data_IF_587286841079
#
_entry.id   IF_587286841079
#
_cell.length_a   1.000
_cell.length_b   1.000
_cell.length_c   1.000
_cell.angle_alpha   90.00
_cell.angle_beta   90.00
_cell.angle_gamma   90.00
#
_symmetry.space_group_name_H-M   'P 1'
#
loop_
_entity.id
_entity.type
_entity.pdbx_description
1 polymer ?
#
# COMPACT_ATOMS: atom_id res chain seq x y z
N UNK A 1 -58.18 7.97 -24.58
CA UNK A 1 -57.57 6.67 -23.69
C UNK A 1 -56.19 6.86 -23.93
N UNK A 2 -55.76 7.27 -22.68
CA UNK A 2 -53.99 7.56 -22.26
C UNK A 2 -53.66 5.99 -20.87
N UNK A 3 -53.01 5.37 -21.34
CA UNK A 3 -53.15 4.16 -20.75
C UNK A 3 -51.33 4.16 -19.90
N UNK A 4 -51.15 5.05 -19.07
CA UNK A 4 -50.52 5.14 -17.59
C UNK A 4 -49.92 3.83 -17.31
N UNK A 5 -48.30 3.30 -17.72
CA UNK A 5 -47.96 2.80 -17.02
C UNK A 5 -47.06 2.44 -16.16
N UNK A 6 -47.57 2.48 -14.64
CA UNK A 6 -46.98 2.80 -13.59
C UNK A 6 -45.97 1.90 -13.40
N UNK A 7 -44.32 1.67 -13.87
CA UNK A 7 -43.27 0.77 -13.34
C UNK A 7 -43.08 1.23 -11.59
N UNK A 8 -43.17 -0.09 -11.05
CA UNK A 8 -42.61 -0.24 -10.24
C UNK A 8 -41.12 0.12 -9.77
N UNK A 9 -41.03 0.70 -8.55
CA UNK A 9 -39.30 1.15 -8.34
C UNK A 9 -38.97 0.17 -7.11
N UNK A 10 -38.07 -0.31 -7.59
CA UNK A 10 -36.82 -1.08 -7.04
C UNK A 10 -36.42 -1.05 -5.40
N UNK A 11 -37.07 -1.97 -4.56
CA UNK A 11 -37.21 -2.14 -3.29
C UNK A 11 -35.84 -2.47 -2.95
N UNK A 12 -35.13 -1.29 -2.13
CA UNK A 12 -33.66 -1.69 -1.57
C UNK A 12 -33.96 -2.31 -0.42
N UNK A 13 -33.44 -3.45 -0.69
CA UNK A 13 -32.76 -3.99 0.42
C UNK A 13 -31.78 -4.28 1.31
N UNK A 14 -31.93 -3.64 2.78
CA UNK A 14 -31.20 -3.38 3.47
C UNK A 14 -30.23 -4.64 3.56
N UNK A 15 -29.16 -4.81 3.70
CA UNK A 15 -28.43 -5.83 3.74
C UNK A 15 -27.89 -5.56 5.49
N UNK A 16 -28.34 -6.82 6.11
CA UNK A 16 -28.39 -6.69 7.48
C UNK A 16 -26.84 -6.82 8.03
N UNK A 17 -26.75 -5.21 9.06
CA UNK A 17 -26.02 -4.94 9.84
C UNK A 17 -25.57 -5.55 11.35
N UNK A 18 -25.36 -7.23 11.09
CA UNK A 18 -26.13 -7.96 12.42
C UNK A 18 -24.73 -9.38 12.31
N UNK A 19 -23.79 -8.81 11.88
CA UNK A 19 -22.26 -9.68 11.89
C UNK A 19 -21.12 -9.40 12.18
N UNK A 20 -21.09 -8.34 13.26
CA UNK A 20 -20.23 -7.58 13.91
C UNK A 20 -20.18 -7.50 15.77
N UNK A 21 -21.09 -8.51 15.63
CA UNK A 21 -21.62 -8.50 17.60
C UNK A 21 -21.28 -9.91 18.07
N UNK A 22 -20.35 -10.28 17.56
CA UNK A 22 -19.33 -11.74 18.60
C UNK A 22 -18.44 -12.28 18.33
N UNK A 23 -17.05 -11.74 18.86
CA UNK A 23 -15.83 -12.21 18.87
C UNK A 23 -15.36 -11.35 20.03
N UNK A 24 -15.92 -10.69 20.98
CA UNK A 24 -15.24 -10.51 22.60
C UNK A 24 -14.79 -11.81 22.89
N UNK A 25 -13.29 -12.57 22.35
CA UNK A 25 -13.27 -13.95 22.96
C UNK A 25 -12.05 -13.07 23.46
N UNK A 26 -12.27 -12.89 24.70
CA UNK A 26 -11.19 -12.52 26.09
C UNK A 26 -9.76 -13.46 25.91
N UNK A 27 -9.42 -13.70 24.91
CA UNK A 27 -7.81 -14.92 25.30
C UNK A 27 -6.91 -13.90 25.96
N UNK A 28 -7.00 -13.19 27.12
CA UNK A 28 -5.70 -12.65 27.64
C UNK A 28 -4.54 -13.28 27.29
N UNK A 29 -4.14 -13.31 26.11
CA UNK A 29 -2.39 -13.62 25.58
C UNK A 29 -1.68 -13.08 26.89
N UNK A 30 -0.96 -14.21 27.54
CA UNK A 30 0.18 -13.34 28.97
C UNK A 30 1.03 -12.58 27.94
N UNK A 31 0.80 -11.49 29.10
CA UNK A 31 2.23 -10.34 28.70
C UNK A 31 3.30 -10.79 29.24
N UNK A 32 3.66 -11.70 28.23
CA UNK A 32 5.20 -11.87 28.81
C UNK A 32 6.15 -10.71 28.08
N UNK A 33 7.00 -10.35 29.14
CA UNK A 33 8.33 -9.12 28.84
C UNK A 33 9.12 -9.52 28.02
N UNK A 34 8.34 -8.74 26.71
CA UNK A 34 8.99 -8.69 25.76
C UNK A 34 10.43 -8.31 26.01
N UNK A 35 11.10 -8.85 26.02
CA UNK A 35 12.70 -7.88 26.82
C UNK A 35 12.89 -7.24 24.81
N UNK A 36 13.14 -5.98 24.89
CA UNK A 36 13.56 -5.69 23.86
C UNK A 36 14.54 -6.29 23.07
N UNK A 37 14.38 -6.43 21.75
CA UNK A 37 15.26 -7.13 21.09
C UNK A 37 16.18 -6.29 20.60
N UNK A 38 17.50 -6.30 21.54
CA UNK A 38 18.81 -5.07 21.45
C UNK A 38 19.69 -6.23 20.17
N UNK A 39 19.19 -5.57 19.07
CA UNK A 39 20.22 -5.40 17.53
C UNK A 39 21.63 -5.12 17.54
N UNK A 40 22.42 -6.35 17.79
CA UNK A 40 23.84 -5.87 17.64
C UNK A 40 24.05 -4.50 16.94
N UNK A 41 25.21 -3.56 16.52
CA UNK A 41 25.25 -2.94 16.06
C UNK A 41 25.72 -3.06 14.84
N UNK A 42 25.66 -2.65 13.53
CA UNK A 42 25.70 -3.25 12.14
C UNK A 42 27.31 -3.08 12.33
N UNK A 43 28.18 -4.58 11.67
CA UNK A 43 29.22 -4.48 11.29
C UNK A 43 30.20 -2.99 10.51
N UNK A 44 31.16 -2.42 11.05
CA UNK A 44 31.32 -1.14 10.33
C UNK A 44 31.63 -1.33 9.08
N UNK A 45 31.95 -2.61 8.89
CA UNK A 45 32.37 -2.99 7.18
C UNK A 45 30.95 -3.42 6.31
N UNK A 46 29.65 -3.47 6.49
CA UNK A 46 29.05 -4.02 5.89
C UNK A 46 27.91 -3.12 4.72
N UNK A 47 28.96 -3.47 3.93
CA UNK A 47 28.27 -2.49 2.50
C UNK A 47 27.10 -3.08 2.24
N UNK A 48 26.06 -1.74 2.11
CA UNK A 48 25.17 -2.80 1.49
C UNK A 48 25.02 -3.20 -0.02
N UNK A 49 24.79 -4.47 -0.30
CA UNK A 49 25.36 -4.88 -1.36
C UNK A 49 24.25 -4.99 -2.28
N UNK A 50 23.15 -4.25 -1.85
CA UNK A 50 21.55 -4.59 -2.95
C UNK A 50 21.36 -3.05 -2.41
N UNK A 51 21.76 -1.50 -3.32
CA UNK A 51 20.97 -0.86 -3.28
C UNK A 51 19.68 -1.49 -4.15
N UNK A 52 18.78 -0.47 -3.53
CA UNK A 52 17.16 -0.62 -3.74
C UNK A 52 17.68 0.66 -5.32
N UNK A 53 17.53 0.03 -6.72
CA UNK A 53 17.96 1.34 -7.67
C UNK A 53 16.96 2.37 -7.43
N UNK A 54 17.17 3.84 -7.64
CA UNK A 54 16.47 4.77 -7.22
C UNK A 54 16.85 5.12 -6.00
N UNK A 55 17.68 4.83 -4.49
CA UNK A 55 18.07 5.60 -3.53
C UNK A 55 19.60 5.77 -3.34
N UNK A 56 19.70 7.06 -2.81
CA UNK A 56 20.77 7.53 -2.52
C UNK A 56 21.12 7.91 -0.93
N UNK A 57 22.09 7.54 -0.67
CA UNK A 57 22.23 8.26 1.07
C UNK A 57 21.70 9.63 1.39
N UNK A 58 20.79 10.70 0.23
CA UNK A 58 20.59 11.89 0.62
C UNK A 58 19.32 11.80 0.48
N UNK A 59 18.44 10.47 0.25
CA UNK A 59 17.25 10.85 0.37
C UNK A 59 16.43 10.22 1.79
N UNK A 60 15.47 10.78 2.45
CA UNK A 60 14.77 10.63 3.22
C UNK A 60 13.63 9.57 2.76
N UNK A 61 13.68 8.37 3.86
CA UNK A 61 12.43 7.39 3.23
C UNK A 61 11.43 7.86 4.81
N UNK A 62 10.39 8.00 4.74
CA UNK A 62 8.84 8.09 5.54
C UNK A 62 8.18 6.70 5.09
N UNK A 63 7.97 6.28 6.04
CA UNK A 63 6.86 5.23 6.37
C UNK A 63 5.65 5.68 6.35
N UNK A 64 4.52 5.36 5.97
CA UNK A 64 3.23 5.55 5.58
C UNK A 64 2.17 5.03 5.98
N UNK A 65 0.93 4.85 7.03
CA UNK A 65 0.22 3.83 7.18
C UNK A 65 -1.08 3.96 6.61
N UNK A 66 -0.88 5.31 6.17
CA UNK A 66 -1.69 5.76 5.66
C UNK A 66 -2.06 6.23 4.44
N UNK A 67 -3.26 6.36 2.97
CA UNK A 67 -3.02 6.82 1.73
C UNK A 67 -2.93 8.43 1.99
N UNK A 68 -3.39 9.08 2.82
CA UNK A 68 -3.67 10.21 3.02
C UNK A 68 -2.70 11.29 2.98
N UNK A 69 -1.67 10.32 4.01
CA UNK A 69 -0.21 10.98 4.61
C UNK A 69 0.39 10.57 3.90
N UNK A 70 0.87 9.63 2.87
CA UNK A 70 1.67 9.05 1.50
C UNK A 70 1.48 10.67 0.92
N UNK A 71 0.37 10.47 -0.05
CA UNK A 71 0.00 11.97 -0.66
C UNK A 71 0.56 12.84 -0.13
N UNK A 72 -0.08 13.31 0.84
CA UNK A 72 0.69 14.47 1.71
C UNK A 72 2.47 15.00 1.60
N UNK A 73 2.60 13.76 2.45
CA UNK A 73 4.23 13.81 2.06
C UNK A 73 4.72 13.82 0.89
N UNK A 74 4.71 12.88 -0.23
CA UNK A 74 5.20 12.68 -1.32
C UNK A 74 4.73 14.08 -2.34
N UNK A 75 3.40 14.46 -2.42
CA UNK A 75 3.29 15.86 -2.95
C UNK A 75 3.86 17.46 -2.38
N UNK A 76 4.01 17.68 -0.99
CA UNK A 76 4.92 18.08 -0.60
C UNK A 76 6.57 18.09 -1.01
N UNK A 77 7.26 17.02 -0.72
CA UNK A 77 8.35 16.47 -1.53
C UNK A 77 8.35 17.42 -2.97
N UNK A 78 7.77 16.51 -3.34
CA UNK A 78 8.07 16.37 -5.14
C UNK A 78 7.93 18.55 -5.21
N UNK A 79 6.92 19.13 -4.50
CA UNK A 79 6.93 21.20 -4.55
C UNK A 79 7.91 21.53 -4.10
N UNK A 80 8.31 20.64 -3.33
CA UNK A 80 10.03 21.49 -2.36
C UNK A 80 11.02 21.04 -3.16
N UNK A 81 10.99 20.15 -4.14
CA UNK A 81 12.40 19.63 -4.86
C UNK A 81 13.01 18.83 -3.57
N UNK A 82 12.39 18.39 -2.64
CA UNK A 82 13.22 17.42 -2.10
C UNK A 82 12.87 15.80 -2.67
N UNK A 83 13.81 14.59 -2.30
CA UNK A 83 13.80 13.65 -2.66
C UNK A 83 13.75 12.80 -1.38
N UNK A 84 12.14 12.61 -1.53
CA UNK A 84 11.85 11.48 -0.26
C UNK A 84 11.32 10.08 -0.87
N UNK A 85 11.54 9.06 -0.15
CA UNK A 85 11.48 7.82 -0.41
C UNK A 85 9.91 7.14 0.23
N UNK A 86 8.86 7.07 -0.47
CA UNK A 86 7.65 6.70 0.82
C UNK A 86 7.57 5.04 0.25
N UNK A 87 7.46 5.00 1.87
CA UNK A 87 7.28 3.35 2.02
C UNK A 87 6.30 3.60 2.47
N UNK A 88 4.86 2.68 1.77
CA UNK A 88 3.72 2.89 2.16
C UNK A 88 2.80 1.51 1.96
N UNK A 89 2.74 1.28 3.33
CA UNK A 89 1.38 0.14 3.58
C UNK A 89 -0.07 0.54 3.54
N UNK A 90 -0.54 -0.07 2.41
CA UNK A 90 -1.77 -0.15 1.73
C UNK A 90 -2.80 -1.18 1.61
N UNK A 91 -3.36 -0.76 1.08
CA UNK A 91 -4.44 -2.30 0.44
C UNK A 91 -4.47 -1.84 -1.59
N UNK A 92 -4.58 -2.60 -2.17
CA UNK A 92 -4.39 -3.25 -3.72
C UNK A 92 -5.78 -3.12 -3.99
N UNK A 93 -6.44 -2.39 -4.30
CA UNK A 93 -8.22 -2.97 -4.85
C UNK A 93 -8.08 -3.43 -6.23
N UNK A 94 -7.01 -2.55 -7.20
CA UNK A 94 -7.17 -3.41 -8.27
C UNK A 94 -5.46 -3.04 -8.59
N UNK A 95 -5.16 -4.09 -9.54
CA UNK A 95 -4.00 -4.14 -10.36
C UNK A 95 -4.21 -4.76 -11.80
N UNK A 96 -3.21 -3.82 -12.62
CA UNK A 96 -3.51 -4.54 -14.43
C UNK A 96 -2.11 -3.87 -14.96
N UNK A 97 -1.90 -5.22 -16.06
CA UNK A 97 -1.00 -4.42 -16.81
C UNK A 97 -1.00 -4.03 -17.94
N UNK A 98 -0.30 -3.38 -18.81
CA UNK A 98 -0.84 -2.64 -19.92
C UNK A 98 0.10 -3.62 -21.04
N UNK A 99 -1.06 -3.97 -21.82
CA UNK A 99 -0.01 -5.11 -22.86
C UNK A 99 1.04 -4.84 -23.73
N UNK A 100 1.12 -3.82 -24.17
CA UNK A 100 2.24 -2.91 -24.52
C UNK A 100 3.17 -2.45 -24.11
N UNK A 101 3.02 -1.66 -23.29
CA UNK A 101 4.51 -1.31 -22.12
C UNK A 101 4.69 -2.43 -21.41
N UNK A 102 4.00 -3.20 -20.89
CA UNK A 102 4.47 -4.06 -19.49
C UNK A 102 4.26 -3.47 -18.16
N UNK A 103 3.88 -2.03 -18.49
CA UNK A 103 3.97 -1.31 -17.35
C UNK A 103 2.21 -1.74 -16.16
N UNK A 104 2.87 -1.79 -14.84
CA UNK A 104 1.82 -2.30 -13.90
C UNK A 104 1.44 -1.57 -13.24
N UNK A 105 0.51 -1.45 -13.37
CA UNK A 105 -0.68 -0.18 -12.76
C UNK A 105 -1.41 -0.68 -11.44
N UNK A 106 -1.35 0.41 -10.66
CA UNK A 106 -2.20 -0.41 -9.05
C UNK A 106 -2.86 0.97 -8.55
N UNK A 107 -4.16 0.49 -7.98
CA UNK A 107 -4.82 1.37 -7.15
C UNK A 107 -5.11 0.70 -5.60
N UNK A 108 -4.39 2.32 -5.12
CA UNK A 108 -4.24 1.69 -3.31
C UNK A 108 -5.49 2.27 -2.55
N UNK A 109 -5.63 1.67 -1.87
CA UNK A 109 -6.86 2.02 -0.51
C UNK A 109 -6.17 2.04 0.60
N UNK A 110 -6.56 2.71 1.53
CA UNK A 110 -6.18 2.74 2.96
C UNK A 110 -6.24 1.42 3.76
N UNK A 111 -5.53 1.43 4.87
CA UNK A 111 -5.52 0.36 5.30
C UNK A 111 -6.78 -0.51 6.10
N UNK A 112 -7.52 1.11 6.75
CA UNK A 112 -8.38 1.00 7.49
C UNK A 112 -9.58 1.64 7.47
N UNK A 113 -9.81 1.73 5.71
CA UNK A 113 -11.39 2.61 5.82
C UNK A 113 -10.99 2.03 3.81
N UNK A 114 -12.36 2.38 3.12
CA UNK A 114 -12.14 1.88 1.84
C UNK A 114 -12.63 3.46 0.98
N UNK A 115 -13.04 4.65 1.83
CA UNK A 115 -13.55 5.71 1.10
C UNK A 115 -12.13 6.46 0.62
N UNK A 116 -12.05 8.00 -0.19
CA UNK A 116 -11.20 8.15 -0.07
C UNK A 116 -10.22 8.97 1.06
N UNK A 117 -8.89 9.49 0.45
CA UNK A 117 -8.24 9.37 -0.70
C UNK A 117 -8.06 8.11 -1.46
N UNK A 118 -7.84 7.86 -2.47
CA UNK A 118 -7.19 6.69 -3.27
C UNK A 118 -5.80 7.22 -3.89
N UNK A 119 -4.93 6.06 -4.01
CA UNK A 119 -3.81 6.61 -4.79
C UNK A 119 -3.37 5.65 -5.76
N UNK A 120 -3.15 6.32 -7.07
CA UNK A 120 -2.71 5.72 -8.20
C UNK A 120 -1.11 5.29 -8.04
N UNK A 121 -0.68 3.87 -8.36
CA UNK A 121 0.65 3.26 -8.41
C UNK A 121 1.33 3.27 -9.98
N UNK A 122 2.18 3.22 -10.32
CA UNK A 122 2.95 2.86 -11.57
C UNK A 122 4.15 1.73 -11.20
N UNK A 123 4.23 0.45 -11.77
CA UNK A 123 5.48 0.21 -11.70
C UNK A 123 6.53 0.13 -13.31
N UNK A 124 7.15 0.88 -13.37
CA UNK A 124 7.70 1.18 -14.76
C UNK A 124 9.22 0.39 -14.99
N UNK A 125 9.62 0.09 -13.85
CA UNK A 125 11.08 0.38 -13.79
C UNK A 125 11.56 -1.56 -13.82
N UNK A 126 10.82 -2.30 -14.35
CA UNK A 126 11.07 -3.99 -13.67
C UNK A 126 11.42 -4.39 -14.43
N UNK A 127 11.46 -4.11 -15.98
CA UNK A 127 11.61 -5.04 -17.63
C UNK A 127 12.62 -5.75 -16.99
N UNK A 128 12.44 -6.95 -17.34
CA UNK A 128 13.22 -8.19 -17.30
C UNK A 128 13.66 -8.81 -16.16
N UNK A 129 13.44 -8.20 -14.99
CA UNK A 129 14.14 -8.79 -13.76
C UNK A 129 12.70 -9.93 -13.24
N UNK A 130 12.87 -10.91 -13.12
CA UNK A 130 12.32 -11.74 -12.88
C UNK A 130 11.55 -11.75 -11.36
N UNK A 131 12.59 -12.05 -10.62
CA UNK A 131 12.06 -11.55 -8.86
C UNK A 131 11.00 -10.30 -8.93
N UNK A 132 10.90 -9.46 -9.89
CA UNK A 132 10.27 -8.13 -9.78
C UNK A 132 9.19 -8.76 -10.35
N UNK A 133 9.00 -9.07 -11.23
CA UNK A 133 8.14 -9.73 -12.38
C UNK A 133 6.97 -10.79 -11.24
N UNK A 134 7.83 -11.73 -10.59
CA UNK A 134 6.90 -12.15 -10.02
C UNK A 134 6.16 -11.49 -8.39
N UNK A 135 7.13 -10.58 -7.73
CA UNK A 135 6.35 -10.36 -6.46
C UNK A 135 5.26 -9.19 -7.14
N UNK A 136 5.37 -8.37 -8.36
CA UNK A 136 4.10 -7.93 -8.97
C UNK A 136 2.96 -8.27 -9.32
N UNK A 137 3.73 -9.44 -9.84
CA UNK A 137 2.72 -10.14 -10.46
C UNK A 137 1.16 -10.76 -9.69
N UNK A 138 2.03 -11.23 -8.12
CA UNK A 138 0.71 -11.73 -7.18
C UNK A 138 -0.42 -10.84 -7.09
N UNK A 139 -0.21 -9.32 -7.49
CA UNK A 139 -1.31 -8.14 -7.79
C UNK A 139 -2.16 -8.25 -8.68
N UNK A 140 -1.66 -9.11 -9.94
CA UNK A 140 -2.41 -9.52 -10.87
C UNK A 140 -3.53 -10.48 -11.21
N UNK A 141 -3.53 -10.98 -10.09
CA UNK A 141 -4.71 -12.37 -10.40
C UNK A 141 -5.67 -11.89 -9.46
N UNK A 142 -7.12 -11.77 -9.82
CA UNK A 142 -7.99 -11.55 -9.58
C UNK A 142 -8.61 -12.26 -8.17
N UNK A 143 -8.29 -11.63 -6.94
CA UNK A 143 -8.61 -12.87 -6.03
C UNK A 143 -9.77 -11.76 -5.62
N UNK A 144 -11.38 -12.06 -5.21
CA UNK A 144 -11.51 -11.49 -4.30
C UNK A 144 -11.64 -11.01 -2.98
N UNK A 145 -10.25 -10.94 -2.89
CA UNK A 145 -9.89 -11.25 -1.79
C UNK A 145 -8.74 -9.80 -1.86
N UNK A 146 -8.95 -8.27 -1.08
CA UNK A 146 -7.95 -7.54 -1.15
C UNK A 146 -7.01 -7.28 -0.61
N UNK A 147 -5.91 -7.55 -1.24
CA UNK A 147 -4.11 -7.77 -0.76
C UNK A 147 -3.84 -6.66 -0.11
N UNK A 148 -3.20 -6.86 1.46
CA UNK A 148 -2.31 -5.74 1.38
C UNK A 148 -0.76 -6.13 1.12
N UNK A 149 -0.14 -4.21 0.95
CA UNK A 149 1.20 -4.68 0.23
C UNK A 149 2.04 -3.75 1.41
N UNK A 150 2.91 -3.52 1.04
CA UNK A 150 4.33 -3.01 1.47
C UNK A 150 5.16 -2.42 0.02
N UNK A 151 4.89 -1.23 -0.45
CA UNK A 151 5.25 -0.69 -1.64
C UNK A 151 6.88 0.52 -0.90
N UNK A 152 7.68 0.67 -2.00
CA UNK A 152 8.42 1.45 -2.35
C UNK A 152 8.14 2.09 -2.96
N UNK A 153 8.47 3.44 -3.09
CA UNK A 153 8.16 4.08 -3.91
C UNK A 153 8.54 5.68 -3.82
N UNK A 154 8.19 6.55 -5.31
CA UNK A 154 8.76 8.21 -5.56
C UNK A 154 7.50 9.14 -5.46
N UNK A 155 6.75 9.48 -5.18
CA UNK A 155 5.85 10.55 -5.86
C UNK A 155 5.79 11.18 -7.20
N UNK A 156 4.97 11.21 -8.22
CA UNK A 156 5.47 11.99 -9.37
C UNK A 156 4.48 12.48 -10.12
N UNK A 157 4.57 14.13 -10.05
CA UNK A 157 2.91 14.80 -10.76
C UNK A 157 3.27 14.24 -12.24
N UNK A 158 2.06 14.23 -12.44
CA UNK A 158 1.61 13.65 -14.02
C UNK A 158 0.35 14.51 -14.32
N UNK A 159 0.77 15.61 -15.21
CA UNK A 159 -0.28 16.79 -15.45
C UNK A 159 -0.73 17.67 -14.27
N UNK A 160 -2.28 17.09 -14.35
CA UNK A 160 -3.03 17.52 -12.96
C UNK A 160 -3.29 16.16 -11.99
N UNK A 161 -2.89 15.22 -12.30
CA UNK A 161 -2.98 13.93 -10.94
C UNK A 161 -1.16 13.50 -10.66
N UNK A 162 -1.43 12.99 -9.18
CA UNK A 162 -0.29 12.55 -8.44
C UNK A 162 -0.11 10.79 -8.63
N UNK A 163 0.99 10.45 -9.17
CA UNK A 163 1.11 8.87 -8.86
C UNK A 163 2.77 8.67 -8.17
N UNK A 164 1.90 7.24 -7.65
CA UNK A 164 3.35 6.76 -6.88
C UNK A 164 4.53 5.51 -7.84
N UNK A 165 5.22 6.50 -8.36
CA UNK A 165 6.44 5.41 -8.99
C UNK A 165 6.80 4.25 -8.11
N UNK A 166 6.98 3.31 -8.55
CA UNK A 166 6.83 2.17 -7.79
C UNK A 166 8.56 1.42 -7.83
N UNK A 167 9.16 1.59 -6.84
CA UNK A 167 10.64 1.04 -6.92
C UNK A 167 10.13 -0.62 -6.44
N UNK A 168 9.30 -0.68 -5.49
CA UNK A 168 9.73 -2.05 -5.36
C UNK A 168 8.22 -2.40 -4.41
N UNK A 169 7.78 -3.71 -4.82
CA UNK A 169 6.19 -4.07 -3.86
C UNK A 169 5.93 -5.36 -3.89
N UNK A 170 5.46 -5.72 -2.32
CA UNK A 170 5.57 -7.07 -1.65
C UNK A 170 4.37 -7.19 -1.20
N UNK A 171 3.39 -8.38 -1.05
CA UNK A 171 2.77 -8.67 0.02
C UNK A 171 3.14 -8.37 1.61
N UNK A 172 1.91 -8.06 2.08
CA UNK A 172 2.32 -7.45 3.63
C UNK A 172 1.23 -8.36 4.50
N UNK A 173 1.53 -8.94 5.66
CA UNK A 173 0.61 -9.11 6.28
C UNK A 173 0.22 -8.37 7.62
N UNK A 174 -0.74 -8.30 9.23
CA UNK A 174 -0.64 -7.52 9.43
C UNK A 174 1.15 -7.23 10.78
N UNK A 175 0.78 -8.81 11.10
CA UNK A 175 2.24 -8.97 11.64
C UNK A 175 3.55 -7.89 11.13
N UNK A 176 3.48 -7.90 9.50
CA UNK A 176 4.15 -6.70 9.18
C UNK A 176 4.17 -5.29 9.28
N UNK A 177 3.20 -5.29 9.47
CA UNK A 177 2.70 -3.52 10.14
C UNK A 177 2.90 -3.29 11.56
N UNK A 178 2.45 -4.11 12.17
CA UNK A 178 2.36 -3.99 13.72
C UNK A 178 3.60 -3.83 14.16
N UNK A 179 5.10 -4.77 13.32
CA UNK A 179 6.02 -4.75 13.67
C UNK A 179 6.86 -3.56 13.12
N UNK A 180 6.20 -3.16 11.89
CA UNK A 180 7.28 -1.96 11.45
C UNK A 180 6.89 -0.50 12.42
N UNK A 181 5.17 -0.29 12.66
CA UNK A 181 4.64 0.26 13.49
C UNK A 181 5.47 0.48 15.27
N UNK A 182 5.63 -0.61 15.89
CA UNK A 182 6.05 -0.58 16.79
C UNK A 182 7.99 0.22 16.57
N UNK A 183 8.44 0.32 15.21
CA UNK A 183 9.93 0.85 15.11
C UNK A 183 9.43 2.32 14.96
N UNK A 184 8.65 2.77 14.12
CA UNK A 184 8.50 4.13 13.69
C UNK A 184 7.79 4.99 14.77
N UNK A 185 6.87 4.63 15.76
CA UNK A 185 6.25 5.20 16.38
C UNK A 185 6.70 5.11 17.87
N UNK A 186 7.75 4.65 17.72
CA UNK A 186 8.75 4.29 19.57
C UNK A 186 9.31 5.51 19.68
#
# INVERSE_FOLDING_TARGET
MEQNHHLPSPKVTRLNTKIFETAQDERSIPTEDRKPIIRPPFPDQSRDRSPIIGLSADMSLRTCFRVGEALNVGCQAVRNSKTVIIELYARVTSSWREPESGIQNFLFCDLFHDHPPFMNGVYELWKGVELWDYDSGRFLVSSEQIRMCRCIGKMKRDGKRWKLVILNIWEAAWEDIDFVKGIVCA
#
